data_IF_409266837121
#
_entry.id   IF_409266837121
#
_cell.length_a   1.000
_cell.length_b   1.000
_cell.length_c   1.000
_cell.angle_alpha   90.00
_cell.angle_beta   90.00
_cell.angle_gamma   90.00
#
_symmetry.space_group_name_H-M   'P 1'
#
loop_
_entity.id
_entity.type
_entity.pdbx_description
1 polymer ?
#
# COMPACT_ATOMS: atom_id res chain seq x y z
N UNK A 1 -0.73 -11.96 -15.19
CA UNK A 1 -0.88 -13.18 -16.21
C UNK A 1 -1.14 -12.73 -17.47
N UNK A 2 -0.59 -12.27 -18.60
CA UNK A 2 -1.03 -12.07 -19.71
C UNK A 2 -2.23 -13.54 -20.17
N UNK A 3 -3.09 -12.87 -20.88
CA UNK A 3 -4.48 -13.94 -21.48
C UNK A 3 -3.97 -14.60 -22.52
N UNK A 4 -2.49 -14.74 -22.92
CA UNK A 4 -2.12 -15.43 -24.13
C UNK A 4 -1.81 -16.91 -23.05
N UNK A 5 -1.05 -16.38 -21.85
CA UNK A 5 0.00 -17.22 -21.31
C UNK A 5 -0.87 -18.17 -20.60
N UNK A 6 -2.08 -17.80 -19.78
CA UNK A 6 -2.85 -18.32 -19.31
C UNK A 6 -3.76 -19.06 -20.26
N UNK A 7 -4.04 -19.12 -21.33
CA UNK A 7 -4.68 -19.56 -22.41
C UNK A 7 -3.72 -21.01 -22.90
N UNK A 8 -2.28 -20.49 -22.80
CA UNK A 8 -1.91 -21.71 -23.91
C UNK A 8 -1.65 -22.72 -22.32
N UNK A 9 -1.40 -21.94 -21.06
CA UNK A 9 -0.81 -23.22 -20.13
C UNK A 9 -1.85 -23.06 -18.67
N UNK A 10 -2.86 -23.57 -18.91
CA UNK A 10 -3.97 -22.96 -17.87
C UNK A 10 -3.46 -23.90 -16.50
N UNK A 11 -3.24 -25.21 -17.11
CA UNK A 11 -2.95 -25.50 -15.88
C UNK A 11 -1.57 -24.79 -14.61
N UNK A 12 -1.08 -23.96 -15.70
CA UNK A 12 0.28 -23.18 -14.38
C UNK A 12 -0.71 -22.29 -13.53
N UNK A 13 -1.63 -22.26 -14.07
CA UNK A 13 -2.03 -20.49 -13.62
C UNK A 13 -3.50 -20.82 -13.12
N UNK A 14 -4.58 -21.75 -12.83
CA UNK A 14 -5.31 -22.41 -12.47
C UNK A 14 -5.85 -23.38 -11.80
N UNK A 15 -6.15 -23.30 -10.38
CA UNK A 15 -6.43 -24.53 -9.90
C UNK A 15 -6.04 -24.19 -8.24
N UNK A 16 -6.16 -25.22 -7.58
CA UNK A 16 -6.01 -25.28 -5.95
C UNK A 16 -4.55 -24.61 -6.07
N UNK A 17 -4.22 -24.23 -5.07
CA UNK A 17 -1.90 -23.71 -4.68
C UNK A 17 -1.59 -23.03 -5.83
N UNK A 18 -2.38 -22.71 -7.24
CA UNK A 18 -1.61 -21.87 -8.04
C UNK A 18 -2.38 -20.71 -8.32
N UNK A 19 -2.01 -20.04 -9.72
CA UNK A 19 -2.51 -18.57 -9.22
C UNK A 19 -3.68 -17.94 -9.06
N UNK A 20 -4.57 -18.60 -9.84
CA UNK A 20 -6.31 -18.35 -9.69
C UNK A 20 -7.21 -19.40 -9.59
N UNK A 21 -8.29 -19.58 -8.41
CA UNK A 21 -9.15 -20.76 -7.98
C UNK A 21 -10.78 -19.83 -8.07
N UNK A 22 -11.27 -20.20 -8.62
CA UNK A 22 -12.78 -20.09 -8.49
C UNK A 22 -13.70 -21.01 -7.81
N UNK A 23 -14.33 -20.91 -6.73
CA UNK A 23 -15.38 -21.70 -6.63
C UNK A 23 -16.92 -20.80 -6.60
N UNK A 24 -17.80 -21.53 -6.54
CA UNK A 24 -19.17 -21.25 -6.79
C UNK A 24 -20.04 -22.48 -5.64
N UNK A 25 -20.31 -21.83 -4.67
CA UNK A 25 -21.33 -22.84 -3.77
C UNK A 25 -20.25 -23.45 -3.12
N UNK A 26 -18.96 -22.84 -2.54
CA UNK A 26 -17.99 -23.58 -2.18
C UNK A 26 -17.14 -24.97 -2.60
N UNK A 27 -17.69 -24.89 -4.06
CA UNK A 27 -17.07 -26.02 -5.03
C UNK A 27 -16.33 -25.60 -5.97
N UNK A 28 -15.11 -26.18 -5.99
CA UNK A 28 -13.97 -25.35 -7.21
C UNK A 28 -14.46 -25.81 -8.40
N UNK A 29 -14.50 -24.63 -9.10
CA UNK A 29 -15.12 -24.71 -10.90
C UNK A 29 -14.02 -25.69 -11.98
N UNK A 30 -14.34 -26.75 -12.12
CA UNK A 30 -13.01 -27.29 -13.30
C UNK A 30 -12.44 -26.86 -14.19
N UNK A 31 -10.86 -27.07 -14.35
CA UNK A 31 -10.55 -26.00 -15.35
C UNK A 31 -10.99 -26.70 -16.81
N UNK A 32 -11.75 -26.98 -17.21
CA UNK A 32 -12.60 -27.43 -18.20
C UNK A 32 -13.47 -26.92 -18.53
N UNK A 33 -14.10 -26.16 -17.51
CA UNK A 33 -15.23 -25.32 -17.46
C UNK A 33 -14.90 -23.42 -17.20
N UNK A 34 -13.79 -23.52 -17.13
CA UNK A 34 -12.81 -22.11 -17.80
C UNK A 34 -12.24 -21.81 -18.69
N UNK A 35 -12.51 -20.38 -19.11
CA UNK A 35 -12.37 -19.86 -20.33
C UNK A 35 -11.02 -18.65 -20.15
N UNK A 36 -10.43 -18.57 -21.01
CA UNK A 36 -9.69 -17.52 -20.92
C UNK A 36 -10.12 -16.53 -22.17
N UNK A 37 -10.65 -15.32 -22.00
CA UNK A 37 -11.04 -14.26 -22.64
C UNK A 37 -10.80 -12.50 -22.04
N UNK A 38 -11.05 -11.86 -23.35
CA UNK A 38 -11.00 -10.52 -23.16
C UNK A 38 -11.89 -10.00 -23.06
N UNK A 39 -12.61 -9.87 -21.98
CA UNK A 39 -14.08 -9.14 -20.69
C UNK A 39 -14.20 -7.92 -20.68
N UNK A 40 -13.09 -6.81 -21.55
CA UNK A 40 -13.15 -5.36 -21.82
C UNK A 40 -14.75 -4.92 -21.92
N UNK A 41 -15.08 -3.95 -21.57
CA UNK A 41 -16.23 -3.43 -22.24
C UNK A 41 -16.54 -3.12 -23.27
N UNK A 42 -18.08 -3.56 -23.99
CA UNK A 42 -18.14 -3.04 -25.39
C UNK A 42 -17.98 -1.62 -25.67
N UNK A 43 -17.38 -0.90 -26.35
CA UNK A 43 -17.41 0.60 -26.71
C UNK A 43 -19.06 1.55 -27.44
N UNK A 44 -19.85 0.11 -27.33
CA UNK A 44 -21.04 0.63 -28.23
C UNK A 44 -22.01 1.09 -27.30
N UNK A 45 -22.15 1.42 -26.06
CA UNK A 45 -22.33 1.82 -25.15
C UNK A 45 -23.80 0.99 -24.56
N UNK A 46 -23.63 -0.35 -24.53
CA UNK A 46 -24.12 -1.43 -24.15
C UNK A 46 -24.21 -1.91 -22.52
N UNK A 47 -22.82 -1.44 -22.31
CA UNK A 47 -22.34 -2.01 -21.08
C UNK A 47 -22.22 -3.65 -21.22
N UNK A 48 -22.48 -3.93 -21.82
CA UNK A 48 -22.06 -5.51 -22.26
C UNK A 48 -20.54 -5.80 -22.44
N UNK A 49 -19.97 -6.79 -22.56
CA UNK A 49 -18.76 -7.20 -22.10
C UNK A 49 -18.29 -7.85 -23.50
N UNK A 50 -16.99 -7.93 -24.45
CA UNK A 50 -16.77 -8.46 -25.22
C UNK A 50 -16.81 -9.70 -26.08
N UNK A 51 -16.39 -10.49 -24.86
CA UNK A 51 -16.56 -11.99 -25.27
C UNK A 51 -16.76 -12.42 -24.16
N UNK A 52 -17.89 -12.45 -23.28
CA UNK A 52 -18.49 -13.00 -22.41
C UNK A 52 -19.25 -14.46 -22.96
N UNK A 53 -18.55 -15.79 -21.97
CA UNK A 53 -19.03 -16.95 -22.83
C UNK A 53 -20.63 -17.22 -21.99
N UNK A 54 -20.82 -17.86 -22.92
CA UNK A 54 -22.72 -18.69 -22.78
C UNK A 54 -22.60 -19.58 -21.72
N UNK A 55 -21.40 -20.44 -21.55
CA UNK A 55 -22.06 -21.65 -20.82
C UNK A 55 -20.20 -22.23 -20.22
N UNK A 56 -19.61 -21.16 -19.94
CA UNK A 56 -18.37 -21.49 -19.05
C UNK A 56 -18.03 -19.58 -18.11
N UNK A 57 -16.75 -20.50 -17.51
CA UNK A 57 -16.86 -19.31 -16.42
C UNK A 57 -15.81 -18.64 -17.45
N UNK A 58 -15.21 -17.18 -17.47
CA UNK A 58 -14.74 -16.35 -18.17
C UNK A 58 -13.78 -15.56 -17.69
N UNK A 59 -12.87 -16.06 -17.25
CA UNK A 59 -11.45 -15.20 -17.01
C UNK A 59 -10.63 -13.95 -17.74
N UNK A 60 -10.74 -13.10 -17.40
CA UNK A 60 -9.78 -12.26 -18.11
C UNK A 60 -8.39 -11.94 -16.65
N UNK A 61 -7.70 -12.40 -16.38
CA UNK A 61 -6.72 -12.20 -16.10
C UNK A 61 -5.86 -10.89 -15.66
N UNK A 62 -5.81 -10.32 -17.20
CA UNK A 62 -5.16 -8.63 -17.42
C UNK A 62 -6.18 -7.61 -16.39
N UNK A 63 -7.67 -7.73 -16.46
CA UNK A 63 -8.59 -6.82 -15.97
C UNK A 63 -8.79 -7.44 -14.60
N UNK A 64 -8.78 -8.48 -13.99
CA UNK A 64 -9.40 -9.00 -12.92
C UNK A 64 -10.45 -9.20 -12.96
N UNK A 65 -10.98 -9.77 -14.40
CA UNK A 65 -12.20 -9.71 -14.39
C UNK A 65 -13.34 -11.46 -14.46
N UNK A 66 -14.08 -11.31 -13.98
CA UNK A 66 -14.91 -12.99 -13.48
C UNK A 66 -16.35 -12.93 -14.61
N UNK A 67 -16.68 -13.80 -15.58
CA UNK A 67 -17.56 -14.06 -16.30
C UNK A 67 -18.47 -14.83 -15.50
N UNK A 68 -19.40 -15.22 -15.44
CA UNK A 68 -20.33 -16.18 -15.04
C UNK A 68 -20.89 -16.60 -16.37
N UNK A 69 -21.22 -18.09 -16.57
CA UNK A 69 -22.63 -18.15 -17.72
C UNK A 69 -23.32 -17.76 -18.15
N UNK A 70 -23.87 -16.57 -19.28
CA UNK A 70 -24.89 -16.25 -19.88
C UNK A 70 -26.06 -16.94 -19.43
N UNK A 71 -26.13 -17.88 -19.84
CA UNK A 71 -27.53 -19.38 -20.05
C UNK A 71 -27.85 -19.76 -18.65
N UNK A 72 -27.56 -19.22 -17.79
CA UNK A 72 -27.64 -19.57 -15.94
C UNK A 72 -28.40 -18.39 -15.18
N UNK A 73 -28.76 -18.60 -13.94
CA UNK A 73 -29.24 -17.47 -13.33
C UNK A 73 -27.94 -17.15 -12.62
N UNK A 74 -27.84 -15.94 -11.71
CA UNK A 74 -26.80 -15.21 -11.38
C UNK A 74 -26.61 -16.22 -9.76
N UNK A 75 -25.32 -16.82 -9.16
CA UNK A 75 -25.96 -17.29 -8.43
C UNK A 75 -25.60 -16.04 -7.06
N UNK A 76 -26.24 -16.35 -6.40
CA UNK A 76 -25.98 -15.34 -4.75
C UNK A 76 -24.42 -14.58 -4.57
N UNK A 77 -24.50 -13.59 -4.32
CA UNK A 77 -23.30 -12.18 -4.11
C UNK A 77 -22.27 -13.44 -3.54
N UNK A 78 -22.72 -13.90 -2.60
CA UNK A 78 -21.14 -14.16 -1.58
C UNK A 78 -20.95 -15.85 -1.90
N UNK A 79 -21.92 -16.46 -2.92
CA UNK A 79 -21.53 -17.55 -3.28
C UNK A 79 -20.17 -18.13 -4.30
N UNK A 80 -19.68 -16.84 -4.97
CA UNK A 80 -18.74 -16.79 -5.85
C UNK A 80 -17.47 -16.28 -5.53
N UNK A 81 -16.31 -17.09 -4.64
CA UNK A 81 -15.32 -16.79 -4.26
C UNK A 81 -14.05 -17.16 -5.10
N UNK A 82 -13.41 -15.99 -5.01
CA UNK A 82 -12.03 -16.48 -6.01
C UNK A 82 -10.88 -16.20 -5.11
N UNK A 83 -9.42 -17.00 -5.06
CA UNK A 83 -8.56 -16.79 -4.82
C UNK A 83 -7.73 -16.21 -5.95
N UNK A 84 -6.42 -15.69 -5.08
CA UNK A 84 -5.63 -15.30 -6.23
C UNK A 84 -4.20 -15.01 -5.58
N UNK A 85 -3.26 -15.08 -6.11
CA UNK A 85 -2.05 -14.98 -6.10
C UNK A 85 -1.18 -13.76 -7.27
N UNK A 86 -0.29 -13.03 -6.24
CA UNK A 86 0.30 -12.57 -6.88
C UNK A 86 2.12 -12.36 -6.56
N UNK A 87 2.84 -11.68 -7.99
CA UNK A 87 4.38 -11.56 -7.32
C UNK A 87 4.84 -10.25 -6.91
N UNK A 88 5.72 -9.68 -6.13
CA UNK A 88 5.76 -8.70 -5.51
C UNK A 88 7.11 -8.48 -5.21
N UNK A 89 7.89 -7.70 -5.05
CA UNK A 89 9.29 -7.66 -4.89
C UNK A 89 9.88 -7.89 -3.22
N UNK A 90 8.87 -7.76 -2.41
CA UNK A 90 9.41 -7.62 -0.89
C UNK A 90 7.81 -7.63 0.28
N UNK A 91 7.99 -8.62 1.27
CA UNK A 91 6.90 -9.04 1.89
C UNK A 91 6.25 -7.76 3.10
N UNK A 92 5.92 -6.60 2.06
CA UNK A 92 5.70 -5.25 2.45
C UNK A 92 4.15 -4.82 2.24
N UNK A 93 3.27 -4.26 2.62
CA UNK A 93 2.04 -3.80 2.64
C UNK A 93 0.85 -5.36 3.50
N UNK A 94 -0.79 -4.97 3.25
CA UNK A 94 -1.01 -5.89 3.52
C UNK A 94 -1.06 -7.42 2.72
N UNK A 95 -0.40 -8.42 2.97
CA UNK A 95 -0.10 -9.71 2.23
C UNK A 95 0.25 -10.59 3.12
N UNK A 96 -0.12 -11.85 2.37
CA UNK A 96 -0.21 -13.44 2.99
C UNK A 96 1.06 -13.66 3.11
N UNK A 97 2.10 -13.55 3.32
CA UNK A 97 3.72 -13.65 3.74
C UNK A 97 3.47 -14.19 5.67
N UNK A 98 4.43 -14.83 5.65
CA UNK A 98 5.15 -15.37 7.01
C UNK A 98 5.24 -14.16 8.03
N UNK A 99 4.59 -14.32 9.12
CA UNK A 99 4.77 -13.16 10.26
C UNK A 99 4.23 -13.43 11.62
N UNK A 100 4.30 -14.73 11.58
CA UNK A 100 4.06 -15.28 12.60
C UNK A 100 4.80 -14.77 14.46
N UNK A 101 6.35 -14.61 14.20
CA UNK A 101 7.34 -14.19 14.72
C UNK A 101 6.84 -12.94 15.38
N UNK A 102 6.05 -11.64 14.83
CA UNK A 102 5.95 -10.24 14.97
C UNK A 102 4.52 -10.40 15.67
N UNK A 103 3.65 -11.73 15.71
CA UNK A 103 2.42 -11.39 16.34
C UNK A 103 2.46 -12.17 17.82
N UNK A 104 2.05 -10.97 18.59
CA UNK A 104 2.24 -11.19 20.09
C UNK A 104 0.93 -11.85 20.91
N UNK A 105 1.08 -12.84 21.27
CA UNK A 105 0.45 -13.48 21.75
C UNK A 105 -0.68 -12.62 22.82
N UNK A 106 -1.96 -12.83 22.57
CA UNK A 106 -2.93 -11.89 23.47
C UNK A 106 -4.37 -12.34 23.20
N UNK A 107 -4.90 -12.48 24.18
CA UNK A 107 -6.45 -12.50 24.22
C UNK A 107 -7.39 -12.08 22.54
N UNK A 108 -7.63 -12.77 21.81
CA UNK A 108 -8.18 -12.44 20.35
C UNK A 108 -9.81 -13.03 20.02
N UNK A 109 -10.18 -11.65 19.85
CA UNK A 109 -11.68 -11.89 19.35
C UNK A 109 -11.28 -12.33 17.59
N UNK A 110 -12.23 -13.74 17.22
CA UNK A 110 -11.40 -13.92 15.87
C UNK A 110 -13.18 -13.57 14.98
N UNK A 111 -12.84 -12.66 14.54
CA UNK A 111 -13.43 -12.13 13.07
C UNK A 111 -14.34 -13.78 12.28
N UNK A 112 -15.28 -14.16 12.39
CA UNK A 112 -16.18 -15.42 11.74
C UNK A 112 -16.22 -14.72 10.40
N UNK A 113 -15.50 -15.54 9.12
CA UNK A 113 -15.76 -15.49 7.87
C UNK A 113 -16.94 -15.06 7.03
N UNK A 114 -18.58 -15.11 7.78
CA UNK A 114 -19.37 -14.27 7.76
C UNK A 114 -20.23 -13.41 8.81
N UNK A 115 -19.33 -13.35 9.38
CA UNK A 115 -19.03 -11.73 10.28
C UNK A 115 -19.44 -10.56 9.52
N UNK A 116 -19.82 -9.26 10.14
CA UNK A 116 -19.00 -7.70 9.66
C UNK A 116 -17.60 -7.17 10.76
N UNK A 117 -17.22 -6.83 9.69
CA UNK A 117 -15.93 -6.07 10.95
C UNK A 117 -16.47 -4.79 11.86
N UNK A 118 -17.85 -4.51 11.50
CA UNK A 118 -18.49 -3.52 12.38
C UNK A 118 -18.74 -4.23 13.98
N UNK A 119 -19.03 -5.77 13.54
CA UNK A 119 -19.87 -7.08 14.98
C UNK A 119 -18.81 -7.17 15.87
N UNK A 120 -17.21 -7.14 15.15
CA UNK A 120 -16.17 -7.07 15.67
C UNK A 120 -15.69 -6.48 16.72
N UNK A 121 -15.62 -5.06 15.90
CA UNK A 121 -15.19 -3.66 16.31
C UNK A 121 -16.31 -3.53 17.67
N UNK A 122 -17.61 -4.06 17.31
CA UNK A 122 -18.61 -3.60 18.65
C UNK A 122 -18.54 -4.51 20.05
N UNK A 123 -18.27 -5.57 19.61
CA UNK A 123 -17.74 -6.76 20.40
C UNK A 123 -16.20 -6.46 21.00
N UNK A 124 -15.90 -5.93 20.75
CA UNK A 124 -14.07 -5.58 21.19
C UNK A 124 -13.98 -4.56 22.41
N UNK A 125 -15.30 -3.48 21.99
CA UNK A 125 -15.76 -2.78 23.24
C UNK A 125 -14.50 -1.68 23.52
N UNK A 126 -13.79 -1.13 22.58
CA UNK A 126 -12.74 -0.28 22.68
C UNK A 126 -11.59 -0.79 23.41
N UNK A 127 -11.04 -2.08 23.24
CA UNK A 127 -9.89 -2.56 23.92
C UNK A 127 -9.99 -3.85 23.60
N UNK A 128 -9.79 -4.17 22.46
CA UNK A 128 -9.05 -5.95 22.69
C UNK A 128 -8.15 -6.39 21.17
N UNK A 129 -7.65 -7.11 20.97
CA UNK A 129 -7.33 -7.73 19.54
C UNK A 129 -8.03 -8.36 19.01
N UNK A 130 -8.65 -8.02 17.82
CA UNK A 130 -9.53 -8.57 16.58
C UNK A 130 -8.58 -9.02 15.80
N UNK A 131 -8.65 -10.46 15.16
CA UNK A 131 -8.04 -10.96 14.57
C UNK A 131 -9.03 -11.21 13.19
N UNK A 132 -8.60 -11.36 12.26
CA UNK A 132 -9.46 -11.68 10.62
C UNK A 132 -8.36 -12.95 10.36
N UNK A 133 -9.01 -14.54 10.40
CA UNK A 133 -8.36 -15.68 10.40
C UNK A 133 -8.29 -16.10 9.01
N UNK A 134 -9.13 -15.47 7.79
CA UNK A 134 -9.34 -15.53 6.50
C UNK A 134 -8.44 -13.89 5.50
N UNK A 135 -8.56 -14.16 4.22
CA UNK A 135 -8.52 -13.45 3.04
C UNK A 135 -9.55 -13.00 2.75
N UNK A 136 -10.90 -12.80 2.98
CA UNK A 136 -12.09 -12.23 2.25
C UNK A 136 -11.95 -10.61 2.42
N UNK A 137 -12.71 -10.47 1.89
CA UNK A 137 -13.23 -8.55 1.62
C UNK A 137 -14.67 -8.79 2.85
N UNK A 138 -14.22 -7.90 3.50
CA UNK A 138 -15.48 -7.30 4.21
C UNK A 138 -16.26 -5.85 4.25
N UNK A 139 -17.12 -5.28 4.11
CA UNK A 139 -17.22 -4.41 4.09
C UNK A 139 -17.39 -3.52 5.73
N UNK A 140 -16.94 -2.23 5.58
CA UNK A 140 -17.05 -1.56 6.84
C UNK A 140 -18.49 -1.19 6.65
N UNK A 141 -19.50 -1.36 8.10
CA UNK A 141 -20.91 -1.20 7.99
C UNK A 141 -20.91 0.99 8.49
N UNK A 142 -21.96 1.45 7.92
CA UNK A 142 -22.16 2.52 7.79
C UNK A 142 -21.62 3.33 9.76
N UNK A 143 -20.70 4.13 9.82
CA UNK A 143 -20.72 4.93 11.01
C UNK A 143 -19.82 5.84 10.97
N UNK A 144 -19.83 6.48 11.91
CA UNK A 144 -19.14 8.14 12.81
C UNK A 144 -18.75 8.36 14.29
N UNK A 145 -18.14 7.82 14.91
CA UNK A 145 -17.17 7.09 14.42
C UNK A 145 -17.13 5.16 14.14
N UNK A 146 -16.17 4.38 13.74
CA UNK A 146 -16.59 2.91 13.77
C UNK A 146 -16.18 2.52 15.27
N UNK A 147 -15.18 3.10 15.22
CA UNK A 147 -14.79 2.38 17.12
C UNK A 147 -14.52 3.42 17.85
N UNK A 148 -15.09 3.20 18.94
CA UNK A 148 -14.51 4.00 20.13
C UNK A 148 -13.41 3.24 20.73
N UNK A 149 -12.27 4.10 21.25
CA UNK A 149 -11.25 3.39 22.01
C UNK A 149 -11.10 4.02 23.12
N UNK A 150 -11.33 3.49 24.70
CA UNK A 150 -11.03 3.82 26.13
C UNK A 150 -9.83 4.24 26.30
N UNK A 151 -10.26 5.81 26.82
CA UNK A 151 -8.74 6.96 27.21
C UNK A 151 -7.74 5.16 27.79
N UNK A 152 -6.78 5.63 27.79
CA UNK A 152 -5.22 4.60 28.19
C UNK A 152 -5.30 2.90 27.35
N UNK A 153 -7.00 2.83 26.65
CA UNK A 153 -6.92 1.22 26.13
C UNK A 153 -6.07 0.96 24.67
N UNK A 154 -5.67 -0.05 24.71
CA UNK A 154 -4.92 -0.45 23.51
C UNK A 154 -5.84 -1.54 22.32
N UNK A 155 -6.19 -1.23 21.25
CA UNK A 155 -6.96 -1.63 20.37
C UNK A 155 -5.85 -2.09 19.22
N UNK A 156 -5.96 -3.65 19.06
CA UNK A 156 -5.45 -4.54 17.68
C UNK A 156 -6.70 -4.63 16.93
N UNK A 157 -6.55 -4.54 15.11
CA UNK A 157 -6.86 -5.14 14.24
C UNK A 157 -6.18 -5.78 13.32
N UNK A 158 -6.40 -7.07 13.35
CA UNK A 158 -4.82 -7.96 12.83
C UNK A 158 -5.24 -8.96 12.05
N UNK A 159 -4.32 -9.10 10.93
CA UNK A 159 -4.34 -10.70 10.12
C UNK A 159 -4.13 -11.23 10.65
N UNK A 160 -4.27 -13.01 10.50
CA UNK A 160 -3.74 -14.12 11.00
C UNK A 160 -2.63 -14.66 9.93
N UNK A 161 -2.01 -15.14 10.09
CA UNK A 161 -0.21 -15.78 9.79
C UNK A 161 -1.03 -15.94 8.32
N UNK A 162 -0.01 -15.56 7.35
CA UNK A 162 -0.65 -15.81 6.29
C UNK A 162 -2.04 -15.23 5.34
N UNK A 163 -2.77 -14.51 5.97
CA UNK A 163 -3.71 -14.10 5.59
C UNK A 163 -3.82 -13.01 5.34
N UNK A 164 -4.40 -12.31 3.83
CA UNK A 164 -4.70 -10.86 3.84
C UNK A 164 -6.19 -10.39 3.44
N UNK A 165 -6.79 -9.96 4.46
CA UNK A 165 -7.94 -9.44 5.01
C UNK A 165 -8.22 -8.23 4.05
N UNK A 166 -8.96 -7.70 3.52
CA UNK A 166 -9.39 -6.42 2.92
C UNK A 166 -10.66 -5.86 3.71
N UNK A 167 -10.47 -4.80 3.96
CA UNK A 167 -12.02 -3.81 4.80
C UNK A 167 -11.93 -2.85 3.77
N UNK A 168 -13.29 -2.84 2.85
CA UNK A 168 -13.67 -2.41 1.86
C UNK A 168 -14.41 -1.19 2.60
N UNK A 169 -14.58 0.17 2.44
CA UNK A 169 -15.26 1.15 2.84
C UNK A 169 -16.04 1.69 1.88
N UNK A 170 -16.65 1.61 1.89
CA UNK A 170 -18.46 2.38 1.42
C UNK A 170 -19.07 3.51 1.60
N UNK A 171 -19.09 4.79 0.94
CA UNK A 171 -19.66 5.88 0.98
C UNK A 171 -20.74 5.84 1.90
N UNK A 172 -21.17 5.91 3.32
CA UNK A 172 -22.42 5.93 3.65
C UNK A 172 -22.94 7.35 4.10
N UNK A 173 -24.26 8.05 3.85
CA UNK A 173 -24.94 9.12 4.67
C UNK A 173 -25.05 8.71 5.67
N UNK A 174 -24.42 10.11 6.74
CA UNK A 174 -24.75 9.81 8.43
C UNK A 174 -26.04 10.93 8.29
N UNK A 175 -26.08 11.00 10.04
CA UNK A 175 -27.93 11.54 9.84
C UNK A 175 -28.04 12.87 10.30
N UNK A 176 -26.74 13.39 9.87
CA UNK A 176 -26.60 15.02 9.43
C UNK A 176 -26.95 15.26 7.51
N UNK A 177 -26.92 14.37 7.12
CA UNK A 177 -26.58 14.18 5.80
C UNK A 177 -25.57 14.37 4.92
N UNK A 178 -24.39 14.51 5.84
CA UNK A 178 -22.88 14.12 5.21
C UNK A 178 -22.52 12.91 4.49
N UNK A 179 -21.78 13.06 4.06
CA UNK A 179 -21.56 11.17 3.17
C UNK A 179 -19.96 11.32 3.58
N UNK A 180 -19.91 10.14 4.46
CA UNK A 180 -18.55 9.92 4.80
C UNK A 180 -17.74 8.59 3.94
N UNK A 181 -16.99 8.25 4.09
CA UNK A 181 -16.15 7.00 3.62
C UNK A 181 -15.52 6.45 4.35
N UNK A 182 -14.77 6.96 5.26
CA UNK A 182 -13.64 6.87 6.04
C UNK A 182 -14.32 6.13 7.16
N UNK A 183 -13.09 4.77 7.54
CA UNK A 183 -12.80 4.03 8.49
C UNK A 183 -12.43 5.02 9.88
N UNK A 184 -13.57 5.43 10.53
CA UNK A 184 -13.29 6.79 12.00
C UNK A 184 -12.96 5.86 13.06
N UNK A 185 -11.94 6.26 14.08
CA UNK A 185 -11.15 5.56 15.19
C UNK A 185 -11.50 6.74 16.02
N UNK A 186 -12.50 7.12 16.68
CA UNK A 186 -12.45 8.25 17.65
C UNK A 186 -11.49 7.71 19.55
N UNK A 187 -10.26 8.22 19.60
CA UNK A 187 -9.03 7.88 20.82
C UNK A 187 -9.65 8.64 21.63
N UNK A 188 -9.55 8.22 23.24
CA UNK A 188 -9.47 8.58 24.19
C UNK A 188 -7.98 9.28 24.26
N UNK A 189 -7.86 9.69 25.88
CA UNK A 189 -6.32 10.30 25.98
C UNK A 189 -5.69 9.07 26.22
N UNK A 190 -4.34 9.10 25.86
CA UNK A 190 -3.25 8.23 25.90
C UNK A 190 -3.77 6.95 25.59
N UNK A 191 -4.92 6.40 24.33
CA UNK A 191 -5.21 5.34 23.83
C UNK A 191 -3.54 4.79 22.78
N UNK A 192 -4.23 3.80 22.75
CA UNK A 192 -2.92 3.32 21.27
C UNK A 192 -3.55 2.28 20.78
N UNK A 193 -3.63 2.53 19.59
CA UNK A 193 -4.27 2.03 17.79
C UNK A 193 -3.58 1.11 17.58
N UNK A 194 -3.35 -0.01 16.94
CA UNK A 194 -2.28 -0.93 16.03
C UNK A 194 -3.77 -1.47 15.02
N UNK A 195 -2.97 -1.64 13.77
CA UNK A 195 -3.11 -2.29 12.79
C UNK A 195 -2.11 -3.21 12.18
N UNK A 196 -2.45 -4.18 11.66
CA UNK A 196 -0.94 -5.04 11.38
C UNK A 196 -1.51 -5.98 10.36
N UNK A 197 -1.34 -6.11 9.03
CA UNK A 197 -1.64 -7.33 7.81
C UNK A 197 -2.84 -6.73 7.15
N UNK A 198 -3.38 -5.65 7.63
CA UNK A 198 -4.96 -5.71 6.61
C UNK A 198 -4.56 -4.20 5.77
N UNK A 199 -5.63 -4.70 4.68
CA UNK A 199 -5.83 -3.86 3.48
C UNK A 199 -6.94 -3.47 3.22
N UNK A 200 -6.83 -2.01 3.25
CA UNK A 200 -7.94 -0.96 3.83
C UNK A 200 -8.20 -0.37 2.20
N UNK A 201 -9.30 -0.14 1.87
CA UNK A 201 -10.04 0.35 0.27
C UNK A 201 -10.91 0.90 -0.06
N UNK A 202 -11.20 1.75 -0.41
CA UNK A 202 -12.61 2.50 -0.53
C UNK A 202 -12.62 3.70 0.27
N UNK A 203 -11.87 4.37 1.10
CA UNK A 203 -11.75 5.70 1.87
C UNK A 203 -10.65 5.64 2.83
N UNK A 204 -10.87 6.55 3.45
CA UNK A 204 -9.23 6.64 4.80
C UNK A 204 -9.88 6.27 5.86
N UNK A 205 -8.26 6.07 6.48
CA UNK A 205 -8.10 5.97 8.31
C UNK A 205 -8.41 7.07 8.57
N UNK A 206 -9.09 7.54 9.28
CA UNK A 206 -9.63 8.69 10.23
C UNK A 206 -9.17 8.11 11.79
N UNK A 207 -8.46 9.37 12.26
CA UNK A 207 -7.95 9.03 13.70
C UNK A 207 -8.25 10.37 14.07
N UNK A 208 -9.42 10.11 15.45
CA UNK A 208 -9.64 11.85 16.16
C UNK A 208 -9.75 11.69 17.41
N UNK A 209 -9.58 12.48 18.45
CA UNK A 209 -9.49 12.50 19.96
C UNK A 209 -8.01 12.82 20.13
N UNK A 210 -7.59 11.77 21.86
CA UNK A 210 -5.90 11.87 21.76
C UNK A 210 -5.20 10.77 22.21
N UNK A 211 -5.60 10.16 20.93
CA UNK A 211 -4.58 8.58 21.05
C UNK A 211 -2.87 9.06 21.12
N UNK A 212 -1.99 8.15 22.54
CA UNK A 212 -0.34 8.24 22.30
C UNK A 212 0.13 7.81 21.23
N UNK A 213 -0.52 6.80 20.92
CA UNK A 213 0.28 6.00 19.54
C UNK A 213 -0.82 5.61 18.75
N UNK A 214 -0.77 5.81 17.46
CA UNK A 214 -1.23 4.66 16.17
C UNK A 214 -0.04 4.15 15.06
N UNK A 215 -0.21 2.73 15.18
CA UNK A 215 0.65 1.94 14.76
C UNK A 215 0.47 1.00 13.50
N UNK A 216 0.85 1.09 12.26
CA UNK A 216 0.53 0.19 11.34
C UNK A 216 1.88 -0.48 10.30
N UNK A 217 1.53 -1.45 10.79
CA UNK A 217 2.77 -2.83 10.32
C UNK A 217 2.04 -3.71 9.26
N UNK A 218 2.68 -3.58 7.90
CA UNK A 218 2.23 -4.74 7.26
C UNK A 218 1.09 -3.65 6.56
N UNK A 219 0.61 -3.05 6.74
CA UNK A 219 -0.55 -2.58 6.14
C UNK A 219 -0.55 -1.97 4.48
N UNK A 220 -1.81 -2.26 4.23
CA UNK A 220 -1.93 -1.26 2.45
C UNK A 220 -3.17 -0.11 2.79
N UNK A 221 -2.82 0.77 3.30
CA UNK A 221 -4.27 1.84 2.69
C UNK A 221 -4.09 2.29 1.20
N UNK A 222 -5.07 1.51 0.44
CA UNK A 222 -5.20 1.58 -1.01
C UNK A 222 -4.34 2.90 -1.36
N UNK A 223 -3.27 3.35 -2.56
CA UNK A 223 -2.90 4.50 -2.95
C UNK A 223 -4.05 5.11 -3.65
N UNK A 224 -5.00 6.13 -3.71
CA UNK A 224 -5.79 6.85 -4.23
C UNK A 224 -7.27 6.34 -4.12
N UNK A 225 -7.71 5.70 -2.77
CA UNK A 225 -8.36 5.23 -2.00
C UNK A 225 -8.95 3.81 -2.61
N UNK A 226 -8.87 3.86 -3.92
CA UNK A 226 -9.34 2.49 -4.63
C UNK A 226 -9.13 2.22 -5.77
N UNK A 227 -8.70 1.49 -6.57
CA UNK A 227 -8.56 1.52 -8.25
C UNK A 227 -10.11 0.86 -9.06
N UNK A 228 -10.00 1.45 -10.18
CA UNK A 228 -10.81 1.57 -11.27
C UNK A 228 -10.04 0.12 -11.82
N UNK A 229 -11.19 -0.31 -12.77
CA UNK A 229 -10.94 -1.74 -13.54
C UNK A 229 -10.21 -1.55 -14.56
N UNK A 230 -9.57 -0.53 -15.03
CA UNK A 230 -8.25 -0.27 -15.63
C UNK A 230 -6.84 0.11 -15.08
N UNK A 231 -6.79 -0.09 -13.69
CA UNK A 231 -5.96 -0.14 -12.77
C UNK A 231 -5.43 1.20 -12.34
N UNK A 232 -6.78 2.14 -12.41
CA UNK A 232 -6.35 3.46 -11.88
C UNK A 232 -6.63 4.18 -10.79
N UNK A 233 -5.81 5.13 -9.56
CA UNK A 233 -6.82 5.56 -8.42
C UNK A 233 -7.69 5.66 -8.75
N UNK A 234 -9.16 6.02 -8.18
CA UNK A 234 -10.23 6.42 -8.22
C UNK A 234 -9.97 8.11 -7.53
N UNK A 235 -9.35 8.56 -6.55
CA UNK A 235 -9.34 9.57 -5.82
C UNK A 235 -7.64 9.67 -5.96
N UNK A 236 -7.25 10.39 -6.85
CA UNK A 236 -5.65 10.55 -7.30
C UNK A 236 -5.20 11.73 -5.91
N UNK A 237 -4.26 11.54 -5.41
CA UNK A 237 -3.75 12.39 -4.37
C UNK A 237 -4.67 12.29 -2.68
N UNK A 238 -5.82 12.00 -2.83
CA UNK A 238 -6.62 11.67 -1.61
C UNK A 238 -5.91 10.93 -0.79
N UNK A 239 -6.35 11.25 0.50
CA UNK A 239 -5.68 10.86 1.80
C UNK A 239 -6.19 10.00 1.96
N UNK A 240 -5.37 8.65 2.79
CA UNK A 240 -5.50 7.02 2.81
C UNK A 240 -5.51 6.94 4.66
N UNK A 241 -4.45 7.87 5.23
CA UNK A 241 -4.53 8.28 6.85
C UNK A 241 -4.49 9.69 7.11
N UNK A 242 -5.79 9.65 7.93
CA UNK A 242 -5.69 11.12 8.12
C UNK A 242 -5.30 11.05 9.96
N UNK A 243 -4.70 12.20 10.66
CA UNK A 243 -4.77 11.92 12.00
C UNK A 243 -4.43 13.31 12.31
N UNK A 244 -5.87 13.70 12.91
CA UNK A 244 -6.28 15.27 13.65
C UNK A 244 -5.70 15.16 14.96
N UNK A 245 -5.54 14.64 15.30
CA UNK A 245 -4.86 14.54 16.97
C UNK A 245 -3.61 15.11 16.95
N UNK A 246 -3.39 16.51 17.69
CA UNK A 246 -2.02 16.47 17.87
C UNK A 246 -1.45 15.57 19.47
N UNK A 247 0.17 15.79 19.50
CA UNK A 247 0.56 15.23 20.81
C UNK A 247 0.59 13.13 20.77
N UNK A 248 0.28 12.90 19.49
CA UNK A 248 0.55 11.51 19.25
C UNK A 248 1.55 11.21 17.84
N UNK A 249 2.35 10.23 18.72
CA UNK A 249 3.11 9.61 17.72
C UNK A 249 2.68 8.52 16.53
N UNK A 250 2.71 8.66 15.62
CA UNK A 250 2.10 7.76 14.42
C UNK A 250 3.48 6.93 13.82
N UNK A 251 3.49 5.53 13.53
CA UNK A 251 4.27 4.54 13.28
C UNK A 251 4.28 3.85 12.27
N UNK A 252 4.84 3.74 11.15
CA UNK A 252 4.48 3.18 9.72
C UNK A 252 5.55 2.13 9.47
N UNK A 253 5.43 0.81 9.63
CA UNK A 253 6.52 0.05 9.28
C UNK A 253 6.04 -1.23 8.34
N UNK A 254 6.85 -1.26 6.95
CA UNK A 254 6.57 -2.08 5.81
C UNK A 254 4.89 -1.76 5.29
N UNK A 255 4.71 -0.84 5.22
CA UNK A 255 3.25 -0.25 5.17
C UNK A 255 3.29 0.39 3.16
N UNK A 256 2.03 -0.06 2.84
CA UNK A 256 1.76 0.68 1.35
C UNK A 256 1.01 2.27 1.66
N UNK A 257 0.93 2.83 1.91
CA UNK A 257 -0.34 4.12 2.06
C UNK A 257 0.06 5.06 0.86
N UNK A 258 -1.68 5.59 0.67
CA UNK A 258 -1.86 6.53 0.04
C UNK A 258 -1.32 7.86 0.72
N UNK A 259 -1.18 9.64 0.58
CA UNK A 259 -1.22 10.35 1.09
C UNK A 259 -1.63 10.26 2.40
N UNK A 260 -1.22 10.81 3.26
CA UNK A 260 -1.31 11.31 4.61
C UNK A 260 -1.42 12.72 5.04
N UNK A 261 -2.14 13.14 5.68
CA UNK A 261 -3.02 14.24 6.50
C UNK A 261 -2.59 14.04 7.84
N UNK A 262 -1.43 14.62 8.33
CA UNK A 262 -1.10 14.72 10.21
C UNK A 262 -1.10 15.81 10.53
N UNK A 263 -1.65 16.49 11.73
CA UNK A 263 -1.83 17.42 12.52
C UNK A 263 -0.31 18.02 12.53
N UNK A 264 0.19 18.93 12.67
CA UNK A 264 1.61 19.70 13.02
C UNK A 264 1.99 19.54 14.01
N UNK A 265 1.26 19.21 14.74
CA UNK A 265 1.71 18.78 16.52
C UNK A 265 2.18 17.32 16.90
N UNK A 266 2.03 16.52 15.84
CA UNK A 266 2.15 15.03 15.45
C UNK A 266 3.52 14.81 15.26
N UNK A 267 4.28 13.39 15.59
CA UNK A 267 5.07 13.18 15.09
C UNK A 267 5.07 11.82 14.33
N UNK A 268 5.67 11.64 13.34
CA UNK A 268 5.36 10.34 11.92
C UNK A 268 6.77 10.01 12.17
N UNK A 269 7.23 8.69 12.28
CA UNK A 269 8.05 7.42 12.07
C UNK A 269 7.61 6.37 10.91
N UNK A 270 8.25 6.59 10.13
CA UNK A 270 8.24 5.94 8.77
C UNK A 270 9.27 4.59 8.00
N UNK A 271 9.45 3.74 8.06
CA UNK A 271 10.58 2.69 7.94
C UNK A 271 9.79 1.48 6.88
N UNK A 272 10.73 1.22 5.66
CA UNK A 272 10.65 0.37 4.85
C UNK A 272 9.14 -0.05 4.45
N UNK A 273 8.27 1.53 4.02
CA UNK A 273 7.30 1.96 3.49
C UNK A 273 7.11 2.48 2.77
N UNK A 274 6.01 2.82 2.05
CA UNK A 274 5.40 3.52 0.61
C UNK A 274 4.87 4.18 1.10
N UNK A 275 4.72 5.47 0.64
CA UNK A 275 3.63 6.20 0.46
C UNK A 275 3.69 7.05 -1.13
N UNK A 276 2.71 6.76 -1.39
CA UNK A 276 2.13 7.22 -2.85
C UNK A 276 0.85 8.15 -2.55
N UNK A 277 0.77 9.32 -3.27
CA UNK A 277 -0.08 10.30 -3.95
C UNK A 277 -0.73 10.07 -5.00
N UNK A 278 0.04 8.97 -5.80
CA UNK A 278 -0.41 8.70 -7.28
C UNK A 278 0.34 9.52 -7.97
N UNK A 279 0.42 10.51 -8.23
CA UNK A 279 1.33 11.12 -8.99
C UNK A 279 2.58 12.14 -7.75
N UNK A 280 3.86 12.41 -8.35
CA UNK A 280 4.86 13.06 -8.17
C UNK A 280 4.51 14.77 -7.61
N UNK A 281 3.17 15.50 -8.41
CA UNK A 281 3.13 16.49 -8.31
C UNK A 281 1.63 16.63 -6.86
N UNK A 282 1.49 15.50 -7.00
CA UNK A 282 -0.10 15.58 -5.50
C UNK A 282 0.62 15.46 -4.21
N UNK A 283 0.01 15.65 -3.39
CA UNK A 283 0.35 15.87 -1.79
C UNK A 283 0.15 14.57 -1.04
N UNK A 284 1.89 13.88 -0.96
CA UNK A 284 1.92 12.94 -0.21
C UNK A 284 2.23 12.90 1.64
N UNK A 285 2.29 14.11 1.94
CA UNK A 285 2.53 14.57 3.31
C UNK A 285 2.06 16.24 3.57
N UNK A 286 1.14 16.33 4.75
CA UNK A 286 0.98 17.61 5.04
C UNK A 286 0.25 17.42 6.16
N UNK A 287 -0.36 18.36 6.69
CA UNK A 287 -1.38 18.54 7.70
C UNK A 287 -2.85 18.90 7.09
N UNK A 288 -4.17 17.94 8.08
CA UNK A 288 -5.31 18.23 7.24
C UNK A 288 -5.58 19.89 7.09
N UNK A 289 -6.71 20.01 6.03
CA UNK A 289 -6.80 21.26 5.67
C UNK A 289 -7.53 21.80 7.18
N UNK A 290 -7.39 23.62 6.99
CA UNK A 290 -7.55 23.89 7.93
C UNK A 290 -9.12 24.85 7.40
N UNK A 291 -10.63 24.85 7.65
CA UNK A 291 -11.59 25.70 7.25
C UNK A 291 -11.06 27.35 7.31
N UNK A 292 -10.33 27.36 8.07
CA UNK A 292 -10.04 28.95 8.57
C UNK A 292 -8.47 28.95 7.50
N UNK A 293 -7.86 28.31 6.39
CA UNK A 293 -7.22 28.27 5.58
C UNK A 293 -7.68 28.85 4.52
N UNK A 294 -6.57 29.65 3.60
CA UNK A 294 -7.03 30.07 2.21
C UNK A 294 -6.77 28.70 1.40
N UNK A 295 -7.71 29.16 0.10
CA UNK A 295 -8.15 27.56 -0.55
C UNK A 295 -6.21 27.43 -1.32
N UNK A 296 -6.17 25.82 -0.67
CA UNK A 296 -4.75 25.20 -1.42
C UNK A 296 -3.68 25.94 -0.62
N UNK A 297 -4.02 26.47 0.27
CA UNK A 297 -2.80 26.90 1.58
C UNK A 297 -2.31 25.33 1.37
N UNK A 298 -1.02 24.62 1.41
CA UNK A 298 -0.56 24.19 2.23
C UNK A 298 0.55 23.42 3.41
N UNK A 299 -0.73 23.57 4.71
CA UNK A 299 0.13 23.82 6.17
C UNK A 299 1.08 22.61 5.85
N UNK A 300 2.44 22.88 6.73
CA UNK A 300 3.28 21.80 7.11
C UNK A 300 2.23 20.44 8.17
N UNK A 301 3.05 19.76 7.74
CA UNK A 301 2.19 18.08 8.58
C UNK A 301 3.05 18.07 9.81
N UNK A 302 2.96 17.13 10.61
CA UNK A 302 3.99 17.14 11.96
C UNK A 302 5.19 16.22 11.54
N UNK A 303 6.29 16.35 12.52
CA UNK A 303 7.53 15.86 12.98
C UNK A 303 7.69 14.50 12.02
N UNK A 304 8.67 14.58 10.95
CA UNK A 304 9.11 13.50 10.18
C UNK A 304 9.94 12.71 10.01
N UNK A 305 10.31 11.51 10.48
CA UNK A 305 11.31 10.13 10.44
C UNK A 305 11.19 9.59 9.54
N UNK A 306 11.93 9.33 8.27
CA UNK A 306 11.89 8.04 7.07
C UNK A 306 13.06 7.50 6.81
N UNK A 307 13.52 6.13 6.96
CA UNK A 307 13.93 5.26 6.58
C UNK A 307 13.63 4.38 5.63
N UNK A 308 14.75 4.52 4.82
CA UNK A 308 14.41 2.96 3.90
C UNK A 308 13.14 2.90 3.02
N UNK A 309 12.52 3.85 2.68
CA UNK A 309 11.08 4.21 2.05
C UNK A 309 11.27 5.05 0.82
N UNK A 310 10.18 5.05 -0.18
CA UNK A 310 10.01 5.50 -1.20
C UNK A 310 9.02 6.36 -1.25
N UNK A 311 8.54 7.99 -1.45
CA UNK A 311 7.48 8.89 -1.07
C UNK A 311 7.57 9.59 -2.32
N UNK A 312 6.25 8.78 -3.38
CA UNK A 312 5.75 9.75 -4.31
C UNK A 312 4.68 10.96 -3.79
N UNK A 313 4.96 12.10 -4.64
CA UNK A 313 4.37 13.19 -4.45
C UNK A 313 5.60 14.32 -3.40
N UNK A 314 4.71 15.33 -3.27
CA UNK A 314 5.22 16.34 -2.27
C UNK A 314 5.32 16.08 -0.77
N UNK A 315 6.14 16.75 -0.39
CA UNK A 315 6.20 16.63 0.91
C UNK A 315 6.15 18.15 2.02
N UNK A 316 5.44 18.77 2.80
CA UNK A 316 5.10 19.39 3.70
C UNK A 316 5.69 19.16 4.95
N UNK A 317 6.27 19.47 5.72
CA UNK A 317 6.25 19.14 6.94
C UNK A 317 6.94 19.89 8.13
N UNK A 318 6.82 20.29 9.57
CA UNK A 318 7.06 21.41 10.53
C UNK A 318 8.54 20.96 10.50
N UNK A 319 9.32 19.61 10.67
CA UNK A 319 10.04 19.37 10.84
C UNK A 319 10.74 17.82 10.54
N UNK A 320 11.69 17.84 9.35
CA UNK A 320 12.62 16.70 8.40
C UNK A 320 13.38 16.46 9.69
N UNK A 321 13.35 15.29 10.70
CA UNK A 321 14.15 14.97 11.91
C UNK A 321 14.94 14.06 11.19
N UNK A 322 14.68 12.92 10.27
CA UNK A 322 15.68 12.05 9.53
C UNK A 322 15.01 11.67 8.52
N UNK A 323 15.56 11.70 7.36
CA UNK A 323 15.46 11.17 6.17
C UNK A 323 16.80 9.94 5.55
N UNK A 324 16.78 9.24 6.38
CA UNK A 324 17.99 8.01 5.40
C UNK A 324 17.58 7.17 4.32
N UNK A 325 18.80 6.79 3.71
CA UNK A 325 18.38 5.95 2.59
C UNK A 325 16.81 5.62 1.93
N UNK A 326 16.20 6.90 1.63
CA UNK A 326 14.74 7.25 0.98
C UNK A 326 15.26 7.99 -0.41
N UNK A 327 14.40 7.67 -1.01
CA UNK A 327 13.73 8.31 -2.58
C UNK A 327 12.44 9.02 -1.99
N UNK A 328 12.31 10.35 -2.77
CA UNK A 328 11.38 11.52 -2.97
C UNK A 328 11.59 11.76 -4.09
N UNK A 329 10.29 10.68 -4.92
CA UNK A 329 9.72 11.43 -6.26
C UNK A 329 9.05 12.29 -5.80
N UNK A 330 9.49 13.37 -6.17
CA UNK A 330 8.04 14.72 -5.61
C UNK A 330 8.78 15.89 -7.44
N UNK A 331 7.64 16.44 -7.36
CA UNK A 331 7.63 17.20 -8.88
C UNK A 331 6.94 18.97 -7.86
N UNK A 332 7.34 19.72 -8.09
CA UNK A 332 6.77 21.08 -8.11
C UNK A 332 6.72 22.52 -9.28
N UNK A 333 5.53 23.37 -8.83
CA UNK A 333 5.79 24.18 -9.85
C UNK A 333 6.47 25.05 -9.25
N UNK A 334 7.50 25.63 -10.68
CA UNK A 334 8.49 26.68 -10.15
C UNK A 334 8.18 27.65 -8.95
N UNK A 335 8.79 27.87 -8.16
CA UNK A 335 8.60 28.71 -7.20
C UNK A 335 8.60 28.11 -5.99
N UNK A 336 7.98 26.98 -5.74
CA UNK A 336 7.69 25.87 -4.50
C UNK A 336 8.73 24.66 -4.37
N UNK A 337 9.01 24.19 -3.38
CA UNK A 337 9.65 23.00 -2.91
C UNK A 337 8.89 22.08 -3.04
N UNK A 338 9.48 20.72 -3.82
CA UNK A 338 8.85 19.37 -3.95
C UNK A 338 8.74 19.21 -2.33
N UNK A 339 9.66 18.70 -1.72
CA UNK A 339 9.87 18.67 -0.48
C UNK A 339 10.30 19.97 0.66
N UNK A 340 9.46 20.10 1.53
CA UNK A 340 9.56 21.50 2.06
C UNK A 340 9.56 20.93 3.64
N UNK A 341 10.59 21.26 4.57
CA UNK A 341 10.89 21.17 6.11
C UNK A 341 10.78 22.82 6.39
N UNK A 342 9.47 23.24 7.03
CA UNK A 342 9.78 24.55 7.97
C UNK A 342 11.19 24.83 8.84
N UNK A 343 11.51 24.27 9.40
CA UNK A 343 12.71 24.13 10.18
C UNK A 343 13.65 23.02 9.79
N UNK A 344 14.41 23.57 9.24
CA UNK A 344 15.63 23.42 8.23
C UNK A 344 17.16 23.76 9.15
N UNK A 345 16.78 24.25 9.95
CA UNK A 345 18.60 24.01 11.45
C UNK A 345 18.23 23.48 12.05
N UNK A 346 17.25 21.83 11.88
CA UNK A 346 16.99 21.00 12.71
C UNK A 346 16.95 20.11 11.78
N UNK A 347 17.73 18.81 12.45
CA UNK A 347 17.11 17.36 11.44
C UNK A 347 18.65 16.97 10.47
N UNK A 348 18.66 16.01 9.91
CA UNK A 348 19.54 15.77 8.38
C UNK A 348 19.07 14.94 7.71
N UNK A 349 19.44 15.06 6.26
CA UNK A 349 19.36 14.11 4.80
C UNK A 349 19.97 13.38 5.01
N UNK A 350 19.96 12.27 4.60
CA UNK A 350 21.39 11.39 4.39
C UNK A 350 21.01 9.93 3.41
N UNK A 351 22.31 10.37 2.62
CA UNK A 351 22.34 9.00 1.65
C UNK A 351 20.97 8.28 0.90
N UNK A 352 20.18 9.76 0.34
CA UNK A 352 18.91 9.54 0.12
C UNK A 352 18.58 10.82 -1.33
N UNK A 353 18.24 10.50 -1.97
CA UNK A 353 17.85 10.94 -3.40
C UNK A 353 16.28 12.12 -2.77
N UNK A 354 16.96 13.02 -3.28
CA UNK A 354 15.40 14.38 -2.87
C UNK A 354 16.01 15.40 -3.89
N UNK A 355 14.93 15.52 -4.49
CA UNK A 355 14.79 16.68 -5.69
C UNK A 355 15.51 17.86 -5.36
N UNK A 356 16.18 18.38 -6.43
CA UNK A 356 17.24 20.09 -6.19
C UNK A 356 16.52 20.99 -5.78
N UNK A 357 15.67 21.17 -6.21
CA UNK A 357 14.88 22.37 -5.53
C UNK A 357 13.96 22.42 -4.61
N UNK A 358 14.45 21.16 -3.74
CA UNK A 358 13.58 20.61 -2.10
C UNK A 358 14.39 22.13 -1.22
N UNK A 359 13.51 22.39 0.03
CA UNK A 359 14.12 23.29 0.89
C UNK A 359 13.78 21.93 2.59
N UNK A 360 14.88 21.41 2.31
CA UNK A 360 15.17 20.26 3.33
C UNK A 360 16.18 20.62 4.32
N UNK A 361 16.68 20.64 5.32
CA UNK A 361 17.90 20.48 6.58
C UNK A 361 19.16 19.68 5.74
N UNK A 362 19.96 19.38 6.71
CA UNK A 362 21.76 19.64 6.30
C UNK A 362 21.28 17.87 5.15
N UNK A 363 21.70 18.39 4.01
CA UNK A 363 21.92 17.06 3.22
C UNK A 363 23.53 16.27 3.55
N UNK A 364 23.21 15.07 3.74
CA UNK A 364 24.93 14.53 3.94
C UNK A 364 24.92 13.37 2.76
N UNK A 365 25.79 13.50 1.61
CA UNK A 365 25.47 12.25 0.65
C UNK A 365 24.34 11.89 -0.12
N UNK A 366 23.45 12.62 -0.14
CA UNK A 366 22.32 12.38 -0.75
C UNK A 366 22.41 13.22 -2.55
N UNK A 367 21.61 12.03 -2.70
CA UNK A 367 21.47 12.20 -4.19
C UNK A 367 20.45 13.50 -5.04
N UNK A 368 20.53 14.33 -6.43
CA UNK A 368 21.59 14.34 -6.46
C UNK A 368 22.52 15.31 -6.39
N UNK A 369 24.04 15.37 -6.45
CA UNK A 369 25.12 16.18 -6.40
C UNK A 369 24.34 17.44 -7.05
N UNK A 370 25.16 18.76 -6.81
CA UNK A 370 24.53 20.21 -7.38
C UNK A 370 24.71 19.86 -8.72
N UNK A 371 25.79 19.31 -10.03
CA UNK A 371 25.74 19.02 -11.16
C UNK A 371 25.08 17.56 -11.62
N UNK A 372 24.63 17.29 -11.21
CA UNK A 372 24.10 15.75 -11.50
C UNK A 372 22.92 15.66 -11.96
N UNK A 373 22.15 15.52 -13.84
CA UNK A 373 20.70 15.43 -14.13
C UNK A 373 20.76 14.20 -13.36
N UNK A 374 20.69 13.29 -12.13
CA UNK A 374 20.38 12.30 -12.05
C UNK A 374 18.94 11.99 -11.37
N UNK A 375 18.35 10.40 -12.04
CA UNK A 375 16.80 10.40 -11.46
C UNK A 375 16.95 8.79 -10.94
N UNK A 376 15.76 8.41 -9.93
CA UNK A 376 15.80 7.48 -9.82
C UNK A 376 14.35 6.80 -10.96
N UNK A 377 15.02 5.50 -11.43
CA UNK A 377 14.10 5.08 -12.54
C UNK A 377 13.34 4.06 -12.17
N UNK A 378 12.13 3.85 -12.17
CA UNK A 378 11.68 2.61 -11.70
C UNK A 378 10.86 1.64 -12.84
N UNK A 379 10.51 0.07 -12.50
CA UNK A 379 9.78 -0.44 -13.14
C UNK A 379 8.94 -0.13 -13.37
N UNK A 380 7.66 0.11 -11.83
CA UNK A 380 6.56 0.85 -12.21
C UNK A 380 5.90 1.29 -11.11
N UNK A 381 5.37 2.94 -11.16
CA UNK A 381 4.57 3.89 -9.81
C UNK A 381 3.49 3.15 -9.53
N UNK A 382 3.20 2.44 -10.96
CA UNK A 382 1.49 2.00 -10.40
C UNK A 382 1.02 1.14 -9.25
N UNK A 383 0.47 1.28 -8.45
CA UNK A 383 0.14 0.31 -7.31
C UNK A 383 -0.36 -1.09 -8.01
N UNK A 384 -0.55 -2.06 -7.64
CA UNK A 384 -0.86 -3.37 -8.34
C UNK A 384 -0.15 -3.75 -8.93
N UNK A 385 0.72 -3.29 -9.92
CA UNK A 385 1.78 -3.86 -10.66
C UNK A 385 3.01 -4.44 -9.73
N UNK A 386 3.20 -5.95 -10.52
CA UNK A 386 4.55 -6.31 -9.89
C UNK A 386 5.70 -5.74 -9.17
N UNK A 387 6.22 -5.01 -10.49
CA UNK A 387 7.43 -3.89 -10.15
C UNK A 387 7.08 -2.82 -9.56
N UNK A 388 5.97 -2.63 -8.73
CA UNK A 388 5.96 -1.25 -7.99
C UNK A 388 6.91 -0.79 -7.06
N UNK A 389 7.05 0.38 -7.20
CA UNK A 389 8.05 1.12 -6.57
C UNK A 389 9.79 0.73 -6.77
N UNK A 390 9.55 -0.64 -7.29
CA UNK A 390 11.12 -0.96 -7.89
C UNK A 390 11.96 -0.65 -8.91
N UNK A 391 13.49 -0.16 -8.46
CA UNK A 391 14.38 0.65 -8.62
C UNK A 391 14.37 -0.57 -10.52
N UNK A 392 14.98 -0.16 -11.31
CA UNK A 392 14.67 -0.80 -12.93
C UNK A 392 16.53 -0.81 -12.48
N UNK A 393 16.86 -2.05 -13.34
CA UNK A 393 18.49 -2.56 -13.00
C UNK A 393 19.18 -0.90 -13.85
N UNK A 394 18.69 -0.68 -14.54
CA UNK A 394 19.71 0.36 -15.30
C UNK A 394 19.21 1.70 -15.12
N UNK A 395 18.43 1.99 -13.53
CA UNK A 395 18.86 3.19 -12.65
C UNK A 395 20.28 3.40 -12.06
N UNK A 396 20.19 4.70 -11.99
CA UNK A 396 22.15 4.85 -11.76
C UNK A 396 22.61 4.84 -10.52
N UNK A 397 23.88 3.94 -10.67
CA UNK A 397 24.54 3.48 -9.41
C UNK A 397 24.79 3.71 -8.17
N UNK A 398 24.93 5.57 -8.71
CA UNK A 398 24.41 6.46 -7.44
C UNK A 398 22.98 6.61 -6.56
N UNK A 399 22.19 5.75 -7.07
CA UNK A 399 21.31 5.46 -6.39
C UNK A 399 20.90 3.85 -5.79
N UNK A 400 21.52 2.87 -7.53
CA UNK A 400 21.26 1.69 -6.84
C UNK A 400 22.14 1.14 -6.11
N UNK A 401 23.40 1.79 -5.44
CA UNK A 401 24.10 1.62 -4.40
C UNK A 401 24.45 2.79 -3.32
N UNK A 402 23.67 3.65 -3.81
CA UNK A 402 23.53 5.27 -2.97
C UNK A 402 23.57 5.16 -1.73
N UNK A 403 22.53 4.08 -0.90
CA UNK A 403 22.61 3.61 0.94
C UNK A 403 24.00 4.17 2.02
N UNK A 404 24.11 4.26 2.84
CA UNK A 404 24.68 4.36 3.90
C UNK A 404 25.61 2.37 4.00
N UNK A 405 25.02 1.81 3.51
CA UNK A 405 25.82 0.78 3.50
C UNK A 405 26.24 0.19 2.31
N UNK A 406 25.90 0.53 1.11
CA UNK A 406 26.17 0.70 -0.30
C UNK A 406 24.98 -0.18 -1.04
N UNK A 407 24.08 -0.29 -0.13
CA UNK A 407 22.66 -0.84 -0.98
C UNK A 407 22.13 -0.28 -1.57
N UNK A 408 20.10 -0.56 -1.93
CA UNK A 408 19.44 0.38 -3.08
C UNK A 408 18.98 1.47 -2.15
N UNK A 409 18.85 2.37 -2.46
CA UNK A 409 17.93 3.44 -1.77
C UNK A 409 16.51 3.09 -2.04
N UNK A 410 15.43 3.79 -0.98
CA UNK A 410 14.32 3.74 -1.11
C UNK A 410 14.05 2.56 -0.44
N UNK A 411 12.37 1.69 -0.90
CA UNK A 411 11.73 0.69 0.03
C UNK A 411 11.91 -0.24 -0.27
N UNK A 412 12.88 -0.88 -0.88
CA UNK A 412 13.27 -2.09 -1.37
C UNK A 412 15.21 -2.70 -0.57
N UNK A 413 15.46 -1.38 0.04
CA UNK A 413 17.04 -1.30 0.39
C UNK A 413 17.35 -2.56 1.04
N UNK A 414 16.31 -3.29 2.31
CA UNK A 414 16.47 -4.98 2.76
C UNK A 414 16.31 -5.90 2.52
N UNK A 415 16.36 -5.70 0.54
CA UNK A 415 16.31 -6.73 -0.10
C UNK A 415 18.10 -6.84 -0.36
N UNK A 416 19.08 -5.79 -0.12
CA UNK A 416 20.25 -6.20 -0.68
C UNK A 416 20.73 -6.86 -2.02
N UNK A 417 19.92 -6.02 -2.92
CA UNK A 417 20.04 -6.52 -4.50
C UNK A 417 21.29 -6.19 -4.76
N UNK A 418 21.71 -4.87 -4.57
CA UNK A 418 23.02 -5.06 -5.32
C UNK A 418 24.15 -5.77 -4.77
N UNK A 419 24.56 -5.85 -3.09
CA UNK A 419 25.14 -7.10 -2.73
C UNK A 419 24.70 -8.08 -3.19
N UNK A 420 24.06 -8.50 -3.32
CA UNK A 420 23.53 -10.17 -3.63
C UNK A 420 24.43 -10.70 -5.04
N UNK A 421 23.74 -9.30 -6.09
CA UNK A 421 23.95 -9.76 -6.98
C UNK A 421 25.99 -9.33 -7.11
N UNK A 422 26.32 -8.72 -6.69
CA UNK A 422 27.90 -8.31 -5.97
C UNK A 422 28.02 -9.81 -5.92
N UNK A 423 27.88 -10.72 -4.53
CA UNK A 423 28.67 -11.67 -4.06
C UNK A 423 28.06 -12.88 -5.37
N UNK A 424 27.24 -12.88 -5.72
CA UNK A 424 26.92 -13.78 -6.99
C UNK A 424 27.60 -13.79 -8.15
N UNK A 425 28.52 -12.18 -8.54
CA UNK A 425 29.41 -12.44 -9.45
C UNK A 425 30.68 -12.66 -9.19
N UNK A 426 31.15 -12.29 -7.95
CA UNK A 426 32.59 -12.90 -7.50
C UNK A 426 32.39 -14.58 -7.47
N UNK A 427 31.58 -15.04 -6.70
CA UNK A 427 31.57 -16.70 -6.80
C UNK A 427 31.41 -17.26 -8.03
N UNK A 428 30.71 -16.57 -9.24
CA UNK A 428 30.47 -16.83 -10.58
C UNK A 428 32.02 -16.95 -11.42
N UNK A 429 32.99 -15.65 -10.98
CA UNK A 429 34.14 -15.49 -11.63
C UNK A 429 35.27 -16.62 -10.85
N UNK A 430 35.02 -16.82 -9.71
CA UNK A 430 36.08 -17.69 -8.87
C UNK A 430 35.44 -19.00 -9.37
N UNK A 431 34.48 -19.71 -9.48
CA UNK A 431 34.02 -20.76 -9.90
C UNK A 431 33.88 -21.39 -11.47
N UNK A 432 33.55 -20.51 -12.09
CA UNK A 432 33.88 -21.03 -13.83
C UNK A 432 34.94 -21.30 -14.29
N UNK A 433 34.48 -22.75 -14.84
CA UNK A 433 35.31 -23.23 -15.60
C UNK A 433 36.39 -22.62 -16.51
N UNK A 434 37.48 -22.30 -16.91
CA UNK A 434 38.16 -21.84 -18.20
C UNK A 434 37.44 -21.86 -19.59
N UNK A 435 37.58 -21.06 -20.15
CA UNK A 435 36.67 -20.84 -21.14
C UNK A 435 34.98 -20.95 -21.79
N UNK A 436 34.01 -20.60 -20.26
CA UNK A 436 32.79 -20.28 -20.06
C UNK A 436 32.87 -19.49 -20.20
N UNK A 437 31.58 -18.54 -20.06
CA UNK A 437 30.91 -17.19 -19.93
C UNK A 437 29.48 -17.29 -18.87
N UNK A 438 29.40 -16.91 -17.48
CA UNK A 438 28.15 -16.53 -16.94
C UNK A 438 27.57 -15.27 -17.20
N UNK A 439 26.36 -14.98 -17.65
CA UNK A 439 25.49 -13.83 -17.38
C UNK A 439 24.34 -13.83 -16.29
N UNK A 440 24.09 -12.77 -15.91
CA UNK A 440 22.90 -12.75 -14.57
C UNK A 440 21.90 -12.50 -15.39
N UNK A 441 20.18 -13.34 -15.35
CA UNK A 441 19.10 -12.68 -16.11
C UNK A 441 18.31 -12.82 -14.98
N UNK A 442 17.47 -11.55 -15.29
CA UNK A 442 16.44 -11.70 -14.25
C UNK A 442 15.39 -12.36 -14.85
N UNK A 443 14.21 -13.08 -13.86
CA UNK A 443 12.91 -13.51 -14.69
C UNK A 443 12.13 -12.09 -13.99
N UNK A 444 11.22 -12.41 -15.59
CA UNK A 444 10.26 -11.48 -15.90
C UNK A 444 8.78 -11.64 -15.59
#
# INVERSE_FOLDING_TARGET
>A
ISRLAMNLDKSAYYGADVSILVKIDGTAVPANDVVVCNLADLSDGSGDWAHRPADKVGIDPVLGRLALPSGAPAPAADAVQVTFRYGFSDAIGGGSYERAAELEAAPTLHLPAAGTVQDALDAAGGGAVIEVDDSRTYALAAGDPNLTVAAGARVEVRAANGHRPLVEMTPTTLGDGTTTRDFTIAAGAGARIVLSGVVLAGGALRITGAPAEVTLIDCTLVPGLARSRSNQPADPGAASLIVEAADVKVTLRRCIVGALRVDNGAAVAITHSIVDATAATEIAYAAPPSPADAPGMLRPGGALTIENSTVIGRVATQLLELASNTIFVAAAPAGEAPVRAEQTQQGCVRFSYVPGASRTPRRYRCQPTADADLRPQFTSLLYGEPGYAQLRATCPAEIRRGADDEAEMGVFHDLYQPQREANLRIQLDEYLRFGLRAGLFYGS
#
